data_IF_331443627586
#
_entry.id   IF_331443627586
#
_cell.length_a   1.000
_cell.length_b   1.000
_cell.length_c   1.000
_cell.angle_alpha   90.00
_cell.angle_beta   90.00
_cell.angle_gamma   90.00
#
_symmetry.space_group_name_H-M   'P 1'
#
loop_
_entity.id
_entity.type
_entity.pdbx_description
1 polymer ?
#
# COMPACT_ATOMS: atom_id res chain seq x y z
N UNK A 1 7.32 -21.65 -10.80
CA UNK A 1 6.10 -21.71 -9.88
C UNK A 1 6.66 -21.15 -8.37
N UNK A 2 6.36 -19.94 -7.51
CA UNK A 2 6.80 -19.31 -6.82
C UNK A 2 5.53 -19.06 -5.51
N UNK A 3 6.23 -18.95 -4.36
CA UNK A 3 4.91 -18.76 -3.01
C UNK A 3 5.73 -18.67 -2.00
N UNK A 4 4.82 -18.81 -0.98
CA UNK A 4 4.97 -18.31 0.51
C UNK A 4 4.90 -19.81 1.15
N UNK A 5 3.88 -20.52 0.75
CA UNK A 5 3.84 -22.05 1.32
C UNK A 5 4.74 -22.82 0.79
N UNK A 6 5.03 -24.03 1.66
CA UNK A 6 5.82 -25.50 1.77
C UNK A 6 5.69 -26.08 0.63
N UNK A 7 5.86 -25.67 -0.74
CA UNK A 7 5.78 -26.95 -1.82
C UNK A 7 6.91 -27.50 -2.86
N UNK A 8 7.02 -28.32 -2.79
CA UNK A 8 8.13 -29.34 -3.63
C UNK A 8 8.30 -28.33 -5.52
N UNK A 9 6.90 -28.04 -5.21
CA UNK A 9 7.38 -27.55 -7.51
C UNK A 9 7.40 -26.49 -7.10
N UNK A 10 7.33 -25.51 -6.46
CA UNK A 10 7.73 -24.14 -6.20
C UNK A 10 10.18 -24.31 -6.61
N UNK A 11 9.59 -22.97 -7.59
CA UNK A 11 11.28 -23.01 -7.91
C UNK A 11 11.53 -21.79 -7.21
N UNK A 12 10.88 -20.73 -6.22
CA UNK A 12 11.37 -20.06 -5.79
C UNK A 12 10.22 -20.15 -4.41
N UNK A 13 10.81 -19.65 -3.39
CA UNK A 13 9.67 -19.80 -1.82
C UNK A 13 10.36 -18.84 -0.54
N UNK A 14 9.27 -17.94 -0.32
CA UNK A 14 10.33 -17.10 0.29
C UNK A 14 8.77 -17.04 1.77
N UNK A 15 9.19 -16.11 2.51
CA UNK A 15 8.83 -16.14 3.72
C UNK A 15 9.13 -14.25 4.41
N UNK A 16 7.70 -13.45 5.07
CA UNK A 16 8.10 -11.97 5.45
C UNK A 16 9.03 -12.70 6.75
N UNK A 17 9.96 -11.69 6.91
CA UNK A 17 10.96 -11.65 8.40
C UNK A 17 10.21 -10.18 8.97
N UNK A 18 9.81 -9.39 8.32
CA UNK A 18 9.61 -8.39 9.31
C UNK A 18 8.54 -7.18 8.10
N UNK A 19 8.10 -5.93 8.57
CA UNK A 19 7.65 -5.17 7.06
C UNK A 19 7.51 -3.70 8.38
N UNK A 20 8.28 -3.17 8.87
CA UNK A 20 8.02 -1.94 9.43
C UNK A 20 8.96 -0.92 9.69
N UNK A 21 8.56 -0.01 8.54
CA UNK A 21 7.36 -0.07 7.62
C UNK A 21 7.78 -0.72 6.27
N UNK A 22 9.49 -0.94 6.06
CA UNK A 22 9.38 -1.45 4.76
C UNK A 22 9.48 -3.20 4.90
N UNK A 23 9.39 -3.47 3.65
CA UNK A 23 9.35 -5.16 3.51
C UNK A 23 10.42 -5.57 3.72
N UNK A 24 11.35 -6.54 4.62
CA UNK A 24 12.34 -7.33 4.60
C UNK A 24 11.83 -8.61 4.48
N UNK A 25 12.14 -9.29 3.77
CA UNK A 25 11.91 -11.09 3.38
C UNK A 25 13.10 -11.92 3.30
N UNK A 26 12.90 -13.45 3.08
CA UNK A 26 14.32 -14.58 2.34
C UNK A 26 13.35 -14.98 1.32
N UNK A 27 13.84 -15.66 0.95
CA UNK A 27 13.58 -16.29 -0.38
C UNK A 27 14.45 -17.07 -0.57
N UNK A 28 14.42 -18.77 -1.21
CA UNK A 28 15.39 -19.58 -1.61
C UNK A 28 14.60 -20.27 -3.33
N UNK A 29 15.36 -20.51 -3.92
CA UNK A 29 15.91 -21.31 -4.87
C UNK A 29 15.34 -23.19 -4.77
N UNK A 30 15.75 -23.42 -3.02
CA UNK A 30 15.97 -24.74 -2.73
C UNK A 30 17.63 -25.23 -2.23
N UNK A 31 18.76 -24.00 -2.51
CA UNK A 31 20.05 -23.99 -2.48
C UNK A 31 20.02 -23.71 -0.93
N UNK A 32 19.80 -22.44 -1.07
CA UNK A 32 20.58 -20.98 0.19
C UNK A 32 19.31 -20.09 0.36
N UNK A 33 19.06 -19.59 1.96
CA UNK A 33 18.32 -18.60 2.19
C UNK A 33 19.11 -17.27 1.97
N UNK A 34 18.17 -16.59 0.99
CA UNK A 34 18.89 -15.05 1.04
C UNK A 34 18.01 -14.00 1.55
N UNK A 35 18.24 -12.63 1.93
CA UNK A 35 17.85 -11.96 3.10
C UNK A 35 18.06 -10.89 2.33
N UNK A 36 16.86 -10.30 1.67
CA UNK A 36 16.75 -8.67 1.27
C UNK A 36 15.81 -7.82 2.01
N UNK A 37 16.57 -6.69 2.42
CA UNK A 37 15.93 -5.67 2.80
C UNK A 37 15.04 -4.59 1.56
N UNK A 38 14.40 -4.39 1.49
CA UNK A 38 13.37 -3.85 -0.01
C UNK A 38 13.21 -2.17 0.33
N UNK A 39 12.97 -1.34 -0.22
CA UNK A 39 12.20 -0.03 -0.29
C UNK A 39 10.48 0.18 -0.50
N UNK A 40 10.34 -1.47 -0.20
CA UNK A 40 8.57 -1.67 -0.79
C UNK A 40 8.11 -1.55 0.84
N UNK A 41 6.52 -1.25 0.93
CA UNK A 41 6.13 -1.20 2.00
C UNK A 41 4.88 -1.86 1.53
N UNK A 42 4.44 -3.00 2.87
CA UNK A 42 3.36 -4.18 2.55
C UNK A 42 4.12 -5.23 2.27
N UNK A 43 3.69 -6.25 3.24
CA UNK A 43 4.07 -7.44 3.06
C UNK A 43 3.36 -8.27 1.91
N UNK A 44 1.94 -7.93 1.77
CA UNK A 44 1.78 -8.11 0.33
C UNK A 44 3.09 -8.43 -0.99
N UNK A 45 3.98 -7.13 -0.59
CA UNK A 45 4.76 -7.38 -2.09
C UNK A 45 5.40 -8.66 -1.87
N UNK A 46 5.71 -9.20 -0.97
CA UNK A 46 6.45 -10.07 -1.03
C UNK A 46 6.23 -11.75 -2.16
N UNK A 47 5.38 -11.50 -2.44
CA UNK A 47 4.56 -12.11 -4.30
C UNK A 47 5.44 -11.45 -5.00
N UNK A 48 4.96 -9.94 -5.55
CA UNK A 48 6.20 -9.57 -6.57
C UNK A 48 7.30 -9.75 -6.29
N UNK A 49 7.92 -9.60 -4.90
CA UNK A 49 9.66 -10.22 -5.30
C UNK A 49 9.91 -11.27 -5.65
N UNK A 50 9.29 -12.23 -4.86
CA UNK A 50 9.14 -13.64 -5.15
C UNK A 50 8.76 -14.01 -7.26
N UNK A 51 7.90 -13.02 -7.33
CA UNK A 51 8.11 -13.68 -8.95
C UNK A 51 8.90 -12.90 -9.51
N UNK A 52 9.65 -11.67 -9.33
CA UNK A 52 10.85 -11.14 -10.00
C UNK A 52 12.09 -11.97 -9.69
N UNK A 53 12.39 -13.21 -8.56
CA UNK A 53 13.22 -13.44 -8.19
C UNK A 53 13.43 -15.08 -9.33
N UNK A 54 11.89 -15.67 -9.17
CA UNK A 54 11.79 -16.79 -9.66
C UNK A 54 11.88 -16.00 -11.45
N UNK A 55 11.59 -15.13 -12.22
CA UNK A 55 11.72 -14.68 -13.58
C UNK A 55 13.27 -15.12 -13.69
N UNK A 56 13.76 -13.67 -12.91
CA UNK A 56 15.28 -13.78 -12.86
C UNK A 56 16.34 -14.82 -12.88
N UNK A 57 16.01 -15.42 -12.70
CA UNK A 57 16.70 -17.14 -12.10
C UNK A 57 16.22 -18.11 -13.79
N UNK A 58 15.13 -18.05 -13.86
CA UNK A 58 14.22 -18.38 -15.61
C UNK A 58 15.34 -17.72 -16.78
N UNK A 59 16.16 -16.51 -16.56
CA UNK A 59 17.10 -16.44 -17.53
C UNK A 59 18.19 -15.88 -16.70
N UNK A 60 19.06 -16.33 -16.06
CA UNK A 60 20.08 -16.76 -16.03
C UNK A 60 20.95 -15.81 -15.35
N UNK A 61 20.06 -14.76 -14.20
CA UNK A 61 20.29 -13.98 -13.48
C UNK A 61 21.00 -14.94 -12.14
N UNK A 62 21.75 -14.72 -11.57
CA UNK A 62 22.33 -15.19 -10.20
C UNK A 62 21.77 -14.56 -9.24
N UNK A 63 21.38 -15.75 -8.15
CA UNK A 63 20.86 -15.30 -6.86
C UNK A 63 21.42 -14.07 -6.02
N UNK A 64 22.82 -13.57 -6.34
CA UNK A 64 23.31 -12.35 -6.02
C UNK A 64 22.75 -11.11 -6.75
N UNK A 65 22.88 -11.46 -8.14
CA UNK A 65 22.57 -10.33 -8.62
C UNK A 65 20.64 -9.46 -8.50
N UNK A 66 19.91 -11.11 -8.17
CA UNK A 66 18.65 -10.76 -7.98
C UNK A 66 18.46 -10.02 -6.43
N UNK A 67 19.48 -10.07 -5.48
CA UNK A 67 19.39 -9.97 -4.12
C UNK A 67 19.91 -8.24 -4.23
N UNK A 68 20.82 -7.85 -4.94
CA UNK A 68 20.92 -6.50 -5.29
C UNK A 68 19.55 -5.66 -6.04
N UNK A 69 19.32 -6.18 -7.16
CA UNK A 69 18.42 -5.42 -8.01
C UNK A 69 16.83 -5.38 -7.04
N UNK A 70 16.88 -6.32 -6.04
CA UNK A 70 15.23 -6.44 -5.38
C UNK A 70 15.44 -5.18 -4.37
N UNK A 71 16.46 -5.37 -3.43
CA UNK A 71 16.95 -4.38 -2.59
C UNK A 71 17.42 -3.52 -2.77
N UNK A 72 17.62 -2.65 -4.12
CA UNK A 72 17.92 -1.30 -5.12
C UNK A 72 16.81 -0.72 -5.56
N UNK A 73 15.53 -2.00 -5.44
CA UNK A 73 14.56 -0.97 -6.63
C UNK A 73 13.82 -0.44 -5.27
N UNK A 74 13.38 1.02 -5.88
CA UNK A 74 12.46 2.10 -5.17
C UNK A 74 11.78 2.50 -6.40
N UNK A 75 10.03 2.55 -5.87
CA UNK A 75 8.94 2.28 -6.81
C UNK A 75 8.66 3.84 -6.74
N UNK A 76 8.54 4.37 -7.95
CA UNK A 76 8.81 5.87 -8.57
C UNK A 76 7.15 5.97 -9.15
N UNK A 77 6.37 5.12 -8.83
CA UNK A 77 5.30 5.83 -9.97
C UNK A 77 3.58 5.37 -9.37
N UNK A 78 3.87 5.93 -7.57
CA UNK A 78 2.79 6.15 -6.52
C UNK A 78 1.79 4.75 -6.41
N UNK A 79 3.09 3.91 -6.70
CA UNK A 79 2.70 2.21 -5.73
C UNK A 79 3.32 2.43 -4.48
N UNK A 80 2.87 2.08 -3.45
CA UNK A 80 3.59 1.94 -2.40
C UNK A 80 4.60 2.50 -2.16
N UNK A 81 4.66 3.55 -2.64
CA UNK A 81 5.64 4.12 -2.01
C UNK A 81 5.86 4.90 -0.97
N UNK A 82 7.09 5.02 0.02
CA UNK A 82 7.31 6.07 1.24
C UNK A 82 7.82 7.13 0.50
N UNK A 83 7.51 8.40 1.13
CA UNK A 83 7.32 9.87 1.04
C UNK A 83 7.57 10.66 2.13
N UNK A 84 9.10 11.01 2.43
CA UNK A 84 9.08 11.95 3.56
C UNK A 84 9.11 13.50 2.92
N UNK A 85 7.94 13.82 3.50
CA UNK A 85 7.57 15.47 3.75
C UNK A 85 8.70 16.18 5.07
N UNK A 86 8.36 17.35 4.44
CA UNK A 86 8.83 18.39 5.91
C UNK A 86 8.10 18.22 7.01
N UNK A 87 7.01 17.81 6.93
CA UNK A 87 5.82 17.40 7.99
C UNK A 87 5.52 16.23 8.65
N UNK A 88 5.36 14.91 7.13
CA UNK A 88 4.82 13.80 7.21
C UNK A 88 5.53 12.89 6.90
N UNK A 89 5.15 11.62 6.85
CA UNK A 89 5.73 10.34 6.10
C UNK A 89 4.61 10.04 5.56
N UNK A 90 4.36 9.49 4.32
CA UNK A 90 3.68 9.75 3.32
C UNK A 90 3.66 8.69 2.63
N UNK A 91 2.36 7.36 2.64
CA UNK A 91 2.48 5.88 1.67
C UNK A 91 1.79 6.10 0.69
N UNK A 92 2.44 6.66 -0.45
CA UNK A 92 1.66 6.94 -1.84
C UNK A 92 1.40 5.95 -2.56
N UNK A 93 0.12 5.45 -2.62
CA UNK A 93 -0.65 4.55 -3.50
C UNK A 93 -1.91 4.41 -4.24
N UNK A 94 -1.50 5.51 -5.09
CA UNK A 94 -2.64 6.32 -5.59
C UNK A 94 -2.66 6.04 -6.96
N UNK A 95 -2.04 5.32 -7.54
CA UNK A 95 -2.35 5.00 -8.81
C UNK A 95 -3.61 4.15 -9.61
N UNK A 96 -3.74 3.39 -8.83
CA UNK A 96 -4.92 2.27 -8.95
C UNK A 96 -5.70 1.95 -7.06
N UNK A 97 -6.92 1.90 -7.21
CA UNK A 97 -7.53 1.38 -5.95
C UNK A 97 -8.48 0.21 -7.01
N UNK A 98 -8.62 -1.35 -6.13
CA UNK A 98 -9.86 -2.69 -5.84
C UNK A 98 -9.85 -3.10 -4.70
N UNK A 99 -11.25 -3.40 -4.03
CA UNK A 99 -11.29 -3.75 -2.78
C UNK A 99 -9.94 -4.56 -2.45
N UNK A 100 -9.65 -5.78 -3.29
CA UNK A 100 -8.60 -6.50 -2.55
C UNK A 100 -7.11 -5.62 -2.13
N UNK A 101 -6.48 -4.66 -3.32
CA UNK A 101 -5.67 -3.89 -2.94
C UNK A 101 -5.88 -2.94 -1.75
N UNK A 102 -6.86 -2.13 -1.72
CA UNK A 102 -7.53 -1.15 -0.45
C UNK A 102 -7.14 -2.27 0.73
N UNK A 103 -8.06 -2.76 0.87
CA UNK A 103 -8.45 -3.92 2.40
C UNK A 103 -6.42 -4.35 2.46
N UNK A 104 -5.69 -4.66 1.82
CA UNK A 104 -4.62 -5.05 1.85
C UNK A 104 -3.56 -4.40 2.45
N UNK A 105 -3.71 -3.16 1.82
CA UNK A 105 -3.00 -1.70 2.20
C UNK A 105 -3.59 -1.41 3.79
N UNK A 106 -4.85 -1.02 3.81
CA UNK A 106 -5.02 -0.82 5.40
C UNK A 106 -4.97 -1.73 6.36
N UNK A 107 -4.97 -2.93 6.33
CA UNK A 107 -4.60 -3.98 7.02
C UNK A 107 -2.89 -3.92 7.02
N UNK A 108 -2.76 -3.87 6.32
CA UNK A 108 -0.79 -3.49 6.12
C UNK A 108 -0.75 -2.19 7.43
N UNK A 109 -1.46 -1.03 6.78
CA UNK A 109 -1.18 0.57 8.18
C UNK A 109 -1.85 0.18 9.33
N UNK A 110 -2.73 -0.12 9.10
CA UNK A 110 -3.03 -0.84 10.74
C UNK A 110 -2.20 -1.35 11.74
N UNK A 111 -1.41 -2.44 11.13
CA UNK A 111 -0.47 -3.63 11.74
C UNK A 111 0.63 -2.76 12.28
N UNK A 112 1.34 -1.40 10.91
CA UNK A 112 2.48 -0.69 11.43
C UNK A 112 2.62 -0.77 12.66
N UNK A 113 3.97 -0.79 13.53
CA UNK A 113 4.09 0.07 14.94
C UNK A 113 4.36 1.26 14.49
N UNK A 114 3.52 2.63 14.01
CA UNK A 114 3.75 4.22 13.88
C UNK A 114 2.82 4.84 14.36
N UNK A 115 2.82 6.39 14.52
CA UNK A 115 2.17 7.03 15.42
C UNK A 115 2.57 7.88 15.22
N UNK A 116 1.75 9.25 15.20
CA UNK A 116 0.62 8.98 14.56
C UNK A 116 0.04 8.72 13.56
N UNK A 117 -0.89 8.19 12.97
CA UNK A 117 -1.41 7.85 11.55
C UNK A 117 -2.86 8.42 11.03
N UNK A 118 -2.97 8.46 9.95
CA UNK A 118 -4.19 9.34 9.16
C UNK A 118 -4.63 8.22 7.88
N UNK A 119 -5.47 8.02 7.00
CA UNK A 119 -5.72 7.82 6.11
C UNK A 119 -6.31 8.94 5.09
N UNK A 120 -6.12 9.16 3.90
CA UNK A 120 -6.68 9.65 2.84
C UNK A 120 -6.82 8.78 1.74
N UNK A 121 -8.70 8.25 1.69
CA UNK A 121 -9.13 7.18 0.97
C UNK A 121 -9.78 7.67 -0.08
N UNK A 122 -9.58 7.42 -1.81
CA UNK A 122 -10.70 7.54 -2.82
C UNK A 122 -10.91 6.36 -3.03
N UNK A 123 -12.07 6.68 -4.03
CA UNK A 123 -13.40 6.08 -4.76
C UNK A 123 -12.48 4.78 -4.91
N UNK A 124 -12.65 3.82 -5.35
CA UNK A 124 -12.58 2.46 -6.33
C UNK A 124 -13.41 2.45 -7.63
N UNK A 125 -12.93 2.66 -8.31
CA UNK A 125 -13.86 2.81 -9.63
C UNK A 125 -13.80 1.48 -10.60
N UNK A 126 -14.43 1.67 -11.09
CA UNK A 126 -14.77 0.20 -11.99
C UNK A 126 -15.42 -1.69 -11.19
N UNK A 127 -15.81 -0.91 -10.55
CA UNK A 127 -16.81 -2.23 -9.59
C UNK A 127 -18.33 -2.36 -9.89
N UNK A 128 -18.55 -1.42 -10.83
CA UNK A 128 -19.99 -1.61 -11.55
C UNK A 128 -21.26 -1.37 -10.29
N UNK A 129 -22.06 -2.58 -10.28
CA UNK A 129 -23.18 -2.96 -9.43
C UNK A 129 -22.46 -3.10 -7.68
N UNK A 130 -21.31 -3.75 -7.65
CA UNK A 130 -21.05 -3.86 -6.59
C UNK A 130 -20.25 -2.83 -5.69
N UNK A 131 -20.03 -1.70 -6.57
CA UNK A 131 -19.22 -0.44 -6.24
C UNK A 131 -19.58 -0.42 -4.32
N UNK A 132 -21.08 0.15 -4.16
CA UNK A 132 -21.64 0.76 -2.64
C UNK A 132 -21.12 -0.54 -1.98
N UNK A 133 -21.59 -1.48 -2.05
CA UNK A 133 -21.36 -2.45 -0.88
C UNK A 133 -19.58 -2.57 -0.97
N UNK A 134 -19.13 -2.72 -1.61
CA UNK A 134 -17.32 -2.92 -1.20
C UNK A 134 -16.92 -1.22 -0.43
N UNK A 135 -17.34 -0.26 -0.93
CA UNK A 135 -17.29 0.80 -0.22
C UNK A 135 -17.55 0.81 1.14
N UNK A 136 -18.61 -0.07 1.33
CA UNK A 136 -19.67 -0.08 2.85
C UNK A 136 -18.32 -0.92 3.33
N UNK A 137 -18.26 -1.73 3.11
CA UNK A 137 -17.37 -3.22 3.65
C UNK A 137 -15.63 -2.67 4.04
N UNK A 138 -15.35 -1.19 3.46
CA UNK A 138 -13.71 -0.37 3.93
C UNK A 138 -14.69 0.15 4.95
N UNK A 139 -15.43 1.01 4.86
CA UNK A 139 -15.94 1.87 5.87
C UNK A 139 -16.34 1.31 7.10
N UNK A 140 -16.54 -0.21 6.92
CA UNK A 140 -16.76 -0.61 8.20
C UNK A 140 -15.68 -1.08 8.55
N UNK A 141 -14.56 -2.32 8.17
CA UNK A 141 -13.28 -2.18 8.76
C UNK A 141 -12.43 -1.07 9.26
N UNK A 142 -12.74 0.37 8.82
CA UNK A 142 -12.43 1.58 9.37
C UNK A 142 -12.78 1.81 10.59
N UNK A 143 -13.68 1.48 10.57
CA UNK A 143 -14.91 1.63 12.01
C UNK A 143 -14.06 0.50 13.18
N UNK A 144 -13.77 -0.71 12.95
CA UNK A 144 -13.49 -1.54 13.41
C UNK A 144 -11.57 -1.20 13.81
N UNK A 145 -10.59 -0.62 12.90
CA UNK A 145 -9.58 -0.64 12.62
C UNK A 145 -8.65 0.01 13.67
N UNK A 146 -9.28 0.83 14.69
CA UNK A 146 -8.45 1.85 15.50
C UNK A 146 -8.20 2.90 14.96
N UNK A 147 -8.13 3.26 13.49
CA UNK A 147 -8.11 4.68 13.12
C UNK A 147 -9.10 5.60 12.83
N UNK A 148 -8.42 6.42 13.84
CA UNK A 148 -9.22 7.62 13.76
C UNK A 148 -9.35 9.13 12.83
N UNK A 149 -8.60 9.02 12.26
CA UNK A 149 -7.84 9.84 11.36
C UNK A 149 -7.94 9.51 10.54
N UNK A 150 -9.22 8.89 9.69
CA UNK A 150 -9.20 9.25 8.20
C UNK A 150 -10.56 10.13 7.30
N UNK A 151 -9.71 10.46 6.10
CA UNK A 151 -10.96 11.32 5.35
C UNK A 151 -11.18 10.23 3.77
N UNK A 152 -11.99 10.95 3.49
CA UNK A 152 -12.73 9.47 2.35
C UNK A 152 -13.03 10.38 0.73
N UNK A 153 -13.06 10.49 0.05
CA UNK A 153 -12.83 11.48 -0.99
C UNK A 153 -13.42 10.50 -2.18
N UNK A 154 -14.77 11.34 -2.49
CA UNK A 154 -15.27 10.28 -4.15
C UNK A 154 -16.82 10.17 -3.18
N UNK A 155 -17.72 10.18 -4.33
CA UNK A 155 -19.24 10.10 -4.67
C UNK A 155 -19.76 8.68 -3.77
N UNK A 156 -18.89 7.84 -4.36
CA UNK A 156 -19.49 6.31 -3.53
C UNK A 156 -18.75 5.97 -2.29
N UNK A 157 -17.91 6.82 -1.59
CA UNK A 157 -17.56 6.74 0.04
C UNK A 157 -18.27 7.74 0.40
N UNK A 158 -18.75 8.91 -0.15
CA UNK A 158 -19.86 9.85 0.36
C UNK A 158 -21.17 8.71 0.68
N UNK A 159 -21.70 7.98 0.09
CA UNK A 159 -23.01 7.41 0.28
C UNK A 159 -22.57 6.43 1.75
N UNK A 160 -21.50 6.04 1.96
CA UNK A 160 -21.14 5.19 2.69
C UNK A 160 -22.13 5.51 4.11
N UNK A 161 -22.31 4.83 5.44
CA UNK A 161 -22.61 5.00 6.31
C UNK A 161 -21.26 4.99 7.59
N UNK A 162 -20.77 5.67 8.18
CA UNK A 162 -19.33 6.57 8.75
C UNK A 162 -19.44 7.14 9.71
N UNK A 163 -18.28 7.43 10.46
CA UNK A 163 -18.54 8.58 11.09
C UNK A 163 -17.40 9.38 10.48
N UNK A 164 -16.56 9.07 9.66
CA UNK A 164 -15.27 9.69 9.13
C UNK A 164 -15.84 11.06 8.30
N UNK A 165 -14.90 12.04 7.88
CA UNK A 165 -14.73 12.94 7.33
C UNK A 165 -14.64 12.69 6.24
N UNK A 166 -15.81 12.92 5.38
CA UNK A 166 -16.14 12.88 3.78
C UNK A 166 -15.49 14.32 3.12
N UNK A 167 -14.91 13.99 1.46
CA UNK A 167 -14.91 15.28 0.73
C UNK A 167 -15.59 14.24 -0.63
N UNK A 168 -16.35 15.13 -1.27
CA UNK A 168 -16.92 15.33 -2.64
C UNK A 168 -15.78 14.89 -3.32
N UNK A 169 -14.47 15.38 -3.34
CA UNK A 169 -13.61 15.60 -4.91
C UNK A 169 -12.10 15.98 -3.97
N UNK A 170 -11.11 16.18 -4.53
CA UNK A 170 -9.70 16.29 -4.59
C UNK A 170 -9.80 18.05 -3.95
N UNK A 171 -10.42 18.80 -4.43
CA UNK A 171 -9.93 20.35 -4.01
C UNK A 171 -10.84 20.73 -2.82
N UNK A 172 -11.49 19.85 -2.11
CA UNK A 172 -11.99 19.95 -1.31
C UNK A 172 -11.11 19.35 -0.03
N UNK A 173 -10.27 18.75 -0.68
CA UNK A 173 -9.51 17.99 0.66
C UNK A 173 -8.79 19.16 0.64
N UNK A 174 -7.95 19.85 -0.85
CA UNK A 174 -7.17 20.45 -0.48
C UNK A 174 -7.41 21.88 0.24
N UNK A 175 -8.52 22.36 -0.15
CA UNK A 175 -8.49 23.69 1.03
C UNK A 175 -9.11 23.09 2.56
N UNK A 176 -9.37 21.75 2.78
CA UNK A 176 -9.14 21.53 3.99
C UNK A 176 -7.67 21.34 4.97
N UNK A 177 -6.80 20.77 3.90
CA UNK A 177 -5.51 21.10 3.92
C UNK A 177 -4.83 21.91 4.62
N UNK A 178 -5.29 23.57 3.48
CA UNK A 178 -5.27 24.37 3.53
C UNK A 178 -4.97 25.02 4.73
N UNK A 179 -6.22 25.32 5.19
CA UNK A 179 -7.01 25.51 6.51
C UNK A 179 -6.21 24.81 7.39
N UNK A 180 -6.09 23.49 7.61
CA UNK A 180 -5.30 23.04 8.97
C UNK A 180 -4.72 21.79 8.45
N UNK A 181 -3.58 22.07 7.96
CA UNK A 181 -2.58 20.82 7.63
C UNK A 181 -1.89 20.19 8.53
N UNK A 182 -1.97 18.42 8.63
CA UNK A 182 -1.59 17.56 9.32
C UNK A 182 0.17 17.67 9.75
N UNK A 183 0.35 17.57 10.92
CA UNK A 183 1.89 17.56 10.69
C UNK A 183 2.52 16.02 11.98
N UNK A 184 3.53 15.67 11.08
CA UNK A 184 4.05 14.28 12.36
C UNK A 184 3.26 13.14 12.04
N UNK A 185 2.39 12.99 10.98
CA UNK A 185 1.48 12.01 10.55
C UNK A 185 2.36 10.91 9.69
N UNK A 186 2.10 9.69 10.00
CA UNK A 186 2.38 8.80 8.42
C UNK A 186 0.82 8.56 8.17
N UNK A 187 1.02 9.30 6.66
CA UNK A 187 -0.05 9.44 6.46
C UNK A 187 -0.55 8.17 4.76
N UNK A 188 -1.43 7.25 4.80
CA UNK A 188 -1.84 6.77 3.83
C UNK A 188 -2.45 7.48 2.83
N UNK A 189 -2.18 7.29 1.62
CA UNK A 189 -3.03 8.15 0.61
C UNK A 189 -3.40 6.68 -0.43
N UNK A 190 -4.51 6.61 -0.78
CA UNK A 190 -4.84 5.51 -1.70
C UNK A 190 -6.31 5.95 -2.07
N UNK A 191 -6.35 5.64 -3.70
CA UNK A 191 -7.50 5.24 -4.31
C UNK A 191 -7.60 5.32 -5.59
N UNK A 192 -8.60 5.38 -6.49
CA UNK A 192 -7.92 4.65 -8.00
C UNK A 192 -7.49 6.41 -8.65
N UNK A 193 -6.72 6.30 -9.95
CA UNK A 193 -6.37 7.28 -9.86
C UNK A 193 -7.21 8.79 -11.00
N UNK A 194 -8.30 8.23 -11.11
CA UNK A 194 -9.35 9.63 -11.39
C UNK A 194 -10.05 9.88 -10.47
N UNK A 195 -9.32 9.80 -9.11
CA UNK A 195 -9.83 10.88 -7.69
C UNK A 195 -8.60 11.83 -7.69
N UNK A 196 -7.15 11.57 -7.93
CA UNK A 196 -6.09 12.37 -8.22
C UNK A 196 -5.36 12.76 -6.92
N UNK A 197 -5.60 11.46 -6.25
CA UNK A 197 -5.02 12.14 -4.78
C UNK A 197 -3.29 12.01 -4.88
N UNK A 198 -2.75 11.24 -5.98
CA UNK A 198 -1.88 11.91 -6.32
C UNK A 198 -1.07 12.85 -6.21
N UNK A 199 -1.60 14.19 -6.28
CA UNK A 199 -1.35 15.60 -6.12
C UNK A 199 -0.96 15.89 -4.90
N UNK A 200 -2.17 15.14 -3.68
CA UNK A 200 -1.79 15.48 -2.05
C UNK A 200 -0.07 15.74 -1.34
N UNK A 201 0.70 14.93 -1.88
CA UNK A 201 2.04 14.99 -1.65
C UNK A 201 2.59 16.37 -1.53
N UNK A 202 2.51 17.20 -2.49
CA UNK A 202 3.08 18.46 -2.85
C UNK A 202 2.58 19.54 -1.35
N UNK A 203 1.28 19.10 -0.72
CA UNK A 203 0.35 20.22 0.07
C UNK A 203 0.81 19.07 1.36
N UNK A 204 1.05 18.21 1.78
CA UNK A 204 1.68 17.30 2.84
C UNK A 204 3.17 17.17 3.49
#
# INVERSE_FOLDING_TARGET
EYGTVENHRLKVRGQVVSCAPLLKFRWTDGNEWHVVQTHLIGSYNIMNMLAAACIGLEFGVTPEQIDIALSSYTPSNNRSQLTETACNHLIVDAYNANPTSMMAALKNFRDMEVSPKMAILGDMRELGESSAVEHQKIADFLSESGLDNVWLVGEEFKKTNCRFRKFNDIEEVKAALEANKPSGYFILIKGSNGIKLFQLPELL
#
